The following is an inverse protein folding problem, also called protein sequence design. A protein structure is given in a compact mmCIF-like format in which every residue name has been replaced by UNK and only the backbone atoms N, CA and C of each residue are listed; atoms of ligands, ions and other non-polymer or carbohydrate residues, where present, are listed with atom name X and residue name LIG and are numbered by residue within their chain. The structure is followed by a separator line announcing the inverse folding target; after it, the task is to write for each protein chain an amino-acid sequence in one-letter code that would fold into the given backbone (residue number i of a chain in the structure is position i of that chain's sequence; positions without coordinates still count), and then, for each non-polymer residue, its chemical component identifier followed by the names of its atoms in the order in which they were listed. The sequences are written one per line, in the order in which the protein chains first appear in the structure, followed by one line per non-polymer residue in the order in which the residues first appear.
data_IF_360196012398
#
_entry.id   IF_360196012398
#
_cell.length_a   1.000
_cell.length_b   1.000
_cell.length_c   1.000
_cell.angle_alpha   90.00
_cell.angle_beta   90.00
_cell.angle_gamma   90.00
#
_symmetry.space_group_name_H-M   'P 1'
#
loop_
_entity.id
_entity.type
_entity.pdbx_description
1 polymer ?
#
# COMPACT_ATOMS: atom_id res chain seq x y z
N UNK A 1 15.42 20.85 32.30
CA UNK A 1 14.61 20.03 31.14
C UNK A 1 14.94 20.25 29.51
N UNK A 2 15.15 18.87 29.13
CA UNK A 2 15.37 19.56 27.78
C UNK A 2 14.47 18.53 26.73
N UNK A 3 13.51 19.33 26.13
CA UNK A 3 12.59 18.58 25.51
C UNK A 3 13.46 17.54 24.19
N UNK A 4 13.34 16.08 24.21
CA UNK A 4 13.61 15.45 23.29
C UNK A 4 12.86 15.63 21.91
N UNK A 5 13.47 16.78 21.00
CA UNK A 5 12.36 16.40 19.72
C UNK A 5 13.09 14.97 18.75
N UNK A 6 12.54 14.22 19.23
CA UNK A 6 13.04 12.96 18.44
C UNK A 6 11.88 13.09 17.26
N UNK A 7 13.02 13.21 15.84
CA UNK A 7 12.29 12.60 14.70
C UNK A 7 10.82 13.07 14.20
N UNK A 8 10.46 14.54 13.58
CA UNK A 8 10.12 14.70 12.31
C UNK A 8 10.17 14.03 10.86
N UNK A 9 11.56 13.52 11.19
CA UNK A 9 12.14 12.71 9.65
C UNK A 9 11.60 11.10 9.97
N UNK A 10 10.70 10.91 10.89
CA UNK A 10 9.98 9.61 10.62
C UNK A 10 8.79 9.47 10.59
N UNK A 11 8.12 10.69 11.10
CA UNK A 11 6.75 11.02 10.10
C UNK A 11 6.47 11.29 8.75
N UNK A 12 7.88 11.92 8.39
CA UNK A 12 7.74 12.37 6.86
C UNK A 12 8.45 10.95 6.04
N UNK A 13 8.46 10.13 6.43
CA UNK A 13 9.10 8.96 5.88
C UNK A 13 7.62 8.50 4.67
N UNK A 14 6.36 8.85 5.86
CA UNK A 14 5.29 8.20 5.71
C UNK A 14 4.51 8.89 4.43
N UNK A 15 5.23 10.23 4.15
CA UNK A 15 4.46 11.06 3.20
C UNK A 15 5.08 10.75 1.72
N UNK A 16 5.87 9.94 1.50
CA UNK A 16 6.25 9.63 0.06
C UNK A 16 4.66 8.42 0.04
N UNK A 17 3.51 9.41 -0.15
CA UNK A 17 2.05 8.67 -0.52
C UNK A 17 2.23 8.53 -1.66
N UNK A 18 2.10 7.82 -2.53
CA UNK A 18 1.69 7.41 -3.89
C UNK A 18 0.01 8.28 -4.20
N UNK A 19 -0.55 8.52 -4.49
CA UNK A 19 -1.89 8.97 -4.53
C UNK A 19 -2.52 7.64 -4.76
N UNK A 20 -3.11 7.46 -3.45
CA UNK A 20 -4.22 6.34 -3.92
C UNK A 20 -5.69 6.50 -3.41
N UNK A 21 -5.84 7.51 -3.58
CA UNK A 21 -7.12 7.99 -3.98
C UNK A 21 -7.75 7.43 -4.99
N UNK A 22 -6.50 7.31 -6.74
CA UNK A 22 -6.96 6.33 -7.80
C UNK A 22 -6.84 4.97 -7.21
N UNK A 23 -7.02 4.76 -6.70
CA UNK A 23 -7.19 2.96 -6.30
C UNK A 23 -9.02 3.01 -5.72
N UNK A 24 -9.38 1.57 -6.38
CA UNK A 24 -10.78 1.43 -5.58
C UNK A 24 -10.03 0.56 -4.10
N UNK A 25 -11.21 0.56 -3.38
CA UNK A 25 -11.14 0.12 -1.91
C UNK A 25 -10.44 -1.28 -1.87
N UNK A 26 -10.55 -2.43 -2.51
CA UNK A 26 -10.21 -3.89 -2.99
C UNK A 26 -8.67 -2.84 -3.50
N UNK A 27 -8.16 -2.58 -4.34
CA UNK A 27 -6.87 -2.29 -4.92
C UNK A 27 -6.34 -1.63 -3.57
N UNK A 28 -6.64 -0.59 -3.26
CA UNK A 28 -5.95 -0.17 -1.81
C UNK A 28 -6.06 -1.21 -0.36
N UNK A 29 -6.56 -1.94 -0.07
CA UNK A 29 -6.30 -2.92 0.74
C UNK A 29 -5.31 -3.82 0.77
N UNK A 30 -5.11 -4.59 -0.48
CA UNK A 30 -4.11 -5.46 -0.93
C UNK A 30 -3.20 -4.57 -0.98
N UNK A 31 -2.58 -3.39 -1.65
CA UNK A 31 -1.17 -2.58 -2.18
C UNK A 31 -1.14 -2.47 -0.81
N UNK A 32 -2.30 -1.74 0.55
CA UNK A 32 -1.14 -1.50 1.73
C UNK A 32 -0.86 -2.82 2.30
N UNK A 33 -1.39 -3.72 2.54
CA UNK A 33 -1.26 -5.20 3.14
C UNK A 33 -0.26 -5.55 2.77
N UNK A 34 0.36 -5.65 1.24
CA UNK A 34 1.24 -6.43 0.30
C UNK A 34 2.81 -5.28 0.53
N UNK A 35 2.17 -4.26 0.36
CA UNK A 35 3.52 -3.02 0.05
C UNK A 35 4.39 -2.88 1.37
N UNK A 36 3.34 -2.36 2.48
CA UNK A 36 4.02 -1.95 3.78
C UNK A 36 4.42 -3.33 4.23
N UNK A 37 4.48 -4.90 3.89
CA UNK A 37 5.42 -5.80 4.47
C UNK A 37 4.48 -6.61 5.04
N UNK A 38 2.96 -6.49 5.57
CA UNK A 38 2.25 -7.56 6.40
C UNK A 38 1.75 -8.72 6.03
N UNK A 39 2.16 -8.54 4.72
CA UNK A 39 1.47 -10.17 4.20
C UNK A 39 2.08 -10.07 2.94
N UNK A 40 2.58 -11.62 2.51
CA UNK A 40 2.83 -11.81 1.10
C UNK A 40 1.58 -11.99 0.48
N UNK A 41 1.51 -11.83 -0.69
CA UNK A 41 0.38 -12.28 -1.98
C UNK A 41 -0.63 -13.38 -1.40
N UNK A 42 0.08 -14.52 -1.36
CA UNK A 42 -0.63 -15.68 -0.99
C UNK A 42 -1.61 -15.70 0.41
N UNK A 43 -0.96 -15.50 1.52
CA UNK A 43 -1.03 -15.50 2.56
C UNK A 43 -2.18 -14.39 3.47
N UNK A 44 -2.13 -13.26 2.64
CA UNK A 44 -3.16 -12.30 2.26
C UNK A 44 -4.36 -13.21 1.41
N UNK A 45 -4.14 -13.43 0.69
CA UNK A 45 -5.76 -14.60 0.22
C UNK A 45 -6.10 -15.20 0.85
N UNK A 46 -5.29 -16.13 1.43
CA UNK A 46 -5.79 -17.27 2.43
C UNK A 46 -6.43 -16.38 3.57
N UNK A 47 -6.09 -15.10 4.45
CA UNK A 47 -6.31 -14.49 5.39
C UNK A 47 -7.97 -13.83 5.20
N UNK A 48 -7.87 -13.15 3.84
CA UNK A 48 -9.05 -12.85 3.17
C UNK A 48 -10.01 -13.12 2.69
N UNK A 49 -10.00 -15.11 2.70
CA UNK A 49 -10.75 -15.55 1.85
C UNK A 49 -10.85 -15.58 0.60
N UNK A 50 -10.04 -15.07 -0.47
CA UNK A 50 -9.75 -14.57 -1.94
C UNK A 50 -8.80 -15.57 -2.53
N UNK A 51 -9.19 -15.67 -4.14
CA UNK A 51 -8.62 -16.82 -4.89
C UNK A 51 -7.05 -15.99 -5.25
N UNK A 52 -5.93 -16.54 -4.44
CA UNK A 52 -4.66 -15.91 -5.68
C UNK A 52 -4.57 -15.09 -6.16
N UNK A 53 -5.04 -15.68 -7.40
CA UNK A 53 -5.16 -14.78 -8.60
C UNK A 53 -6.33 -13.61 -8.95
N UNK A 54 -6.96 -13.55 -7.81
CA UNK A 54 -8.12 -12.01 -7.55
C UNK A 54 -7.13 -10.94 -7.03
N UNK A 55 -6.40 -11.23 -5.70
CA UNK A 55 -4.94 -10.95 -4.76
C UNK A 55 -4.06 -10.18 -6.20
N UNK A 56 -3.59 -11.15 -6.58
CA UNK A 56 -2.45 -10.67 -7.73
C UNK A 56 -3.27 -10.01 -8.69
N UNK A 57 -4.28 -9.93 -9.60
CA UNK A 57 -4.66 -8.98 -10.38
C UNK A 57 -4.99 -7.86 -9.89
N UNK A 58 -5.35 -7.40 -8.71
CA UNK A 58 -5.91 -6.42 -7.84
C UNK A 58 -4.37 -5.53 -7.21
N UNK A 59 -3.13 -6.13 -7.00
CA UNK A 59 -2.10 -5.91 -6.68
C UNK A 59 -1.40 -5.31 -7.74
N UNK A 60 -1.43 -5.56 -8.84
CA UNK A 60 -1.13 -5.68 -10.42
C UNK A 60 -1.83 -4.54 -10.90
N UNK A 61 -3.33 -4.62 -11.15
CA UNK A 61 -4.13 -2.75 -11.50
C UNK A 61 -3.86 -1.72 -10.37
N UNK A 62 -3.15 -2.16 -9.11
CA UNK A 62 -2.65 -0.87 -8.24
C UNK A 62 -1.69 -0.45 -8.39
N UNK A 63 -0.71 -1.31 -8.41
CA UNK A 63 0.90 -0.69 -8.93
C UNK A 63 0.81 0.21 -10.50
N UNK A 64 0.08 -0.66 -11.54
CA UNK A 64 -0.29 0.18 -12.69
C UNK A 64 -0.55 1.04 -12.87
N UNK A 65 -1.82 1.68 -11.73
CA UNK A 65 -2.35 2.96 -11.40
C UNK A 65 -1.91 4.13 -10.87
N UNK A 66 -0.61 3.89 -10.05
CA UNK A 66 0.36 4.34 -9.12
C UNK A 66 1.29 4.92 -10.34
N UNK A 67 1.81 3.97 -10.98
CA UNK A 67 3.22 4.54 -11.62
C UNK A 67 2.44 5.25 -12.88
N UNK A 68 1.84 4.67 -13.60
CA UNK A 68 0.49 5.25 -14.68
C UNK A 68 0.23 7.15 -13.77
N UNK A 69 -0.07 6.97 -13.06
CA UNK A 69 -1.10 8.35 -12.45
C UNK A 69 -0.26 9.31 -12.02
N UNK A 70 0.57 9.02 -11.48
CA UNK A 70 1.99 10.28 -10.99
C UNK A 70 2.33 11.60 -12.07
N UNK A 71 1.15 11.73 -12.61
CA UNK A 71 2.01 12.53 -13.97
C UNK A 71 0.85 13.14 -14.93
N UNK A 72 0.07 13.59 -14.18
CA UNK A 72 -0.49 15.04 -14.99
C UNK A 72 -1.34 16.09 -14.43
#
# INVERSE_FOLDING_TARGET
MKGRQQSLARFERQQSGSDLSVLTDAERDVYRAIDDGEYGPREYADETDRAPGTVGNLLRRARDKLDGGGGS
#
